data_IF_818210276349
#
_entry.id   IF_818210276349
#
_cell.length_a   1.000
_cell.length_b   1.000
_cell.length_c   1.000
_cell.angle_alpha   90.00
_cell.angle_beta   90.00
_cell.angle_gamma   90.00
#
_symmetry.space_group_name_H-M   'P 1'
#
loop_
_entity.id
_entity.type
_entity.pdbx_description
1 polymer ?
#
# COMPACT_ATOMS: atom_id res chain seq x y z
N UNK A 1 -27.66 -1.38 -19.68
CA UNK A 1 -27.94 -3.09 -19.53
C UNK A 1 -28.39 -3.41 -21.07
N UNK A 2 -27.47 -4.98 -21.43
CA UNK A 2 -28.51 -5.56 -22.44
C UNK A 2 -29.61 -5.70 -21.91
N UNK A 3 -30.94 -5.36 -22.31
CA UNK A 3 -32.07 -6.11 -21.12
C UNK A 3 -33.05 -7.47 -21.98
N UNK A 4 -31.95 -7.72 -22.62
CA UNK A 4 -32.54 -8.95 -23.78
C UNK A 4 -31.99 -10.11 -22.73
N UNK A 5 -31.00 -10.23 -22.36
CA UNK A 5 -30.21 -11.58 -21.93
C UNK A 5 -30.41 -11.72 -20.24
N UNK A 6 -30.89 -10.25 -20.09
CA UNK A 6 -31.21 -10.42 -17.81
C UNK A 6 -32.58 -9.91 -17.77
N UNK A 7 -33.80 -10.16 -19.01
CA UNK A 7 -35.20 -9.50 -18.56
C UNK A 7 -35.61 -11.12 -17.59
N UNK A 8 -35.67 -12.16 -17.58
CA UNK A 8 -35.77 -13.05 -16.94
C UNK A 8 -35.04 -12.94 -15.68
N UNK A 9 -33.83 -12.23 -15.12
CA UNK A 9 -33.56 -12.33 -14.02
C UNK A 9 -34.07 -11.33 -12.84
N UNK A 10 -33.97 -11.33 -11.76
CA UNK A 10 -33.87 -10.66 -10.77
C UNK A 10 -32.58 -9.82 -10.57
N UNK A 11 -32.24 -9.13 -11.14
CA UNK A 11 -31.04 -8.27 -10.72
C UNK A 11 -30.86 -6.82 -9.85
N UNK A 12 -29.68 -6.99 -9.61
CA UNK A 12 -29.41 -5.96 -8.47
C UNK A 12 -28.62 -5.30 -8.74
N UNK A 13 -28.25 -3.89 -8.81
CA UNK A 13 -26.47 -3.50 -8.78
C UNK A 13 -26.07 -3.52 -7.00
N UNK A 14 -25.17 -3.57 -6.84
CA UNK A 14 -24.91 -4.19 -5.14
C UNK A 14 -23.50 -3.03 -4.80
N UNK A 15 -23.18 -3.33 -3.86
CA UNK A 15 -21.88 -2.97 -3.10
C UNK A 15 -21.26 -1.63 -3.58
N UNK A 16 -19.98 -1.74 -3.97
CA UNK A 16 -18.85 -0.39 -4.65
C UNK A 16 -20.03 0.69 -5.19
N UNK A 17 -20.45 -0.19 -6.12
CA UNK A 17 -21.02 0.69 -6.88
C UNK A 17 -22.13 1.73 -6.71
N UNK A 18 -22.73 1.25 -5.40
CA UNK A 18 -24.56 1.34 -4.92
C UNK A 18 -23.99 2.91 -4.15
N UNK A 19 -22.69 2.51 -3.20
CA UNK A 19 -22.12 3.05 -2.20
C UNK A 19 -21.38 4.42 -3.07
N UNK A 20 -20.58 4.23 -4.20
CA UNK A 20 -19.81 5.49 -5.00
C UNK A 20 -21.20 6.42 -5.62
N UNK A 21 -22.10 5.68 -5.97
CA UNK A 21 -22.87 6.37 -6.57
C UNK A 21 -23.92 7.31 -5.71
N UNK A 22 -24.10 6.92 -4.22
CA UNK A 22 -24.15 7.80 -3.26
C UNK A 22 -23.24 8.88 -2.81
N UNK A 23 -21.91 8.45 -2.75
CA UNK A 23 -21.21 9.45 -2.22
C UNK A 23 -21.17 10.41 -3.65
N UNK A 24 -21.78 10.40 -5.20
CA UNK A 24 -21.49 11.19 -6.40
C UNK A 24 -20.22 10.67 -6.96
N UNK A 25 -19.48 9.66 -7.02
CA UNK A 25 -18.04 9.24 -7.16
C UNK A 25 -18.16 8.42 -8.43
N UNK A 26 -17.31 8.67 -9.42
CA UNK A 26 -17.20 7.98 -10.64
C UNK A 26 -17.20 6.35 -10.26
N UNK A 27 -18.35 5.76 -11.51
CA UNK A 27 -18.62 4.38 -10.66
C UNK A 27 -17.64 3.25 -11.85
N UNK A 28 -16.48 2.81 -11.21
CA UNK A 28 -15.21 1.91 -11.88
C UNK A 28 -15.65 0.85 -12.51
N UNK A 29 -16.82 0.18 -11.54
CA UNK A 29 -16.82 -1.52 -11.48
C UNK A 29 -18.01 -1.40 -11.05
N UNK A 30 -18.94 -2.46 -11.70
CA UNK A 30 -20.33 -2.79 -11.53
C UNK A 30 -20.42 -4.07 -11.37
N UNK A 31 -20.32 -4.41 -9.53
CA UNK A 31 -21.18 -5.78 -9.36
C UNK A 31 -22.54 -6.22 -9.65
N UNK A 32 -23.19 -7.02 -9.90
CA UNK A 32 -24.85 -7.02 -10.10
C UNK A 32 -24.55 -8.51 -9.05
N UNK A 33 -25.92 -8.36 -8.41
CA UNK A 33 -26.34 -10.07 -7.80
C UNK A 33 -28.00 -10.16 -8.49
N UNK A 34 -27.63 -11.21 -8.36
CA UNK A 34 -28.76 -12.27 -8.91
C UNK A 34 -29.58 -12.85 -7.68
N UNK A 35 -31.30 -12.49 -7.81
CA UNK A 35 -32.03 -13.60 -7.12
C UNK A 35 -32.47 -14.13 -7.43
N UNK A 36 -33.27 -15.49 -6.93
CA UNK A 36 -33.71 -16.52 -7.47
C UNK A 36 -33.28 -17.59 -8.95
N UNK A 37 -32.24 -17.40 -9.02
CA UNK A 37 -31.37 -17.95 -10.46
C UNK A 37 -30.10 -19.42 -9.67
N UNK A 38 -30.46 -20.13 -10.60
CA UNK A 38 -29.50 -21.05 -10.67
C UNK A 38 -28.36 -21.14 -11.25
N UNK A 39 -27.30 -22.00 -10.65
CA UNK A 39 -26.25 -21.99 -11.86
C UNK A 39 -26.38 -22.37 -13.32
N UNK A 40 -27.46 -23.03 -13.32
CA UNK A 40 -27.62 -23.61 -14.63
C UNK A 40 -28.39 -23.05 -15.42
N UNK A 41 -29.31 -21.60 -14.82
CA UNK A 41 -29.86 -20.85 -15.24
C UNK A 41 -29.04 -20.09 -15.54
N UNK A 42 -27.88 -19.21 -15.34
CA UNK A 42 -26.79 -18.20 -15.67
C UNK A 42 -26.16 -19.11 -16.91
N UNK A 43 -25.77 -20.22 -16.44
CA UNK A 43 -25.04 -20.91 -18.02
C UNK A 43 -26.05 -21.10 -19.46
N UNK A 44 -27.21 -21.33 -18.81
CA UNK A 44 -28.24 -21.27 -20.44
C UNK A 44 -28.55 -20.09 -20.66
N UNK A 45 -28.82 -19.42 -19.95
CA UNK A 45 -28.39 -17.86 -20.86
C UNK A 45 -27.38 -16.92 -21.35
N UNK A 46 -26.23 -17.90 -21.37
CA UNK A 46 -25.02 -17.60 -21.63
C UNK A 46 -23.62 -16.55 -21.03
N UNK A 47 -24.25 -17.19 -19.72
CA UNK A 47 -23.02 -16.19 -18.86
C UNK A 47 -21.68 -17.05 -18.78
N UNK A 48 -20.81 -16.43 -18.28
CA UNK A 48 -19.16 -17.71 -18.39
C UNK A 48 -18.92 -17.57 -17.03
N UNK A 49 -18.89 -18.72 -16.10
CA UNK A 49 -18.55 -18.58 -14.69
C UNK A 49 -17.39 -18.77 -14.84
N UNK A 50 -16.95 -17.90 -13.77
CA UNK A 50 -15.43 -17.53 -13.04
C UNK A 50 -14.70 -17.90 -11.94
N UNK A 51 -15.16 -18.22 -11.28
CA UNK A 51 -15.26 -18.82 -9.50
C UNK A 51 -15.59 -20.35 -9.77
N UNK A 52 -14.44 -20.87 -8.45
CA UNK A 52 -14.72 -22.22 -8.78
C UNK A 52 -15.73 -22.38 -7.57
N UNK A 53 -15.06 -21.88 -6.40
CA UNK A 53 -15.96 -22.01 -5.12
C UNK A 53 -17.02 -20.74 -4.67
N UNK A 54 -17.05 -20.04 -6.20
CA UNK A 54 -18.13 -18.95 -5.57
C UNK A 54 -19.20 -18.41 -7.38
N UNK A 55 -20.45 -19.15 -6.92
CA UNK A 55 -21.22 -18.69 -8.37
C UNK A 55 -21.06 -17.35 -8.64
N UNK A 56 -19.93 -16.57 -9.50
CA UNK A 56 -19.47 -15.54 -10.04
C UNK A 56 -19.60 -15.39 -12.06
N UNK A 57 -20.40 -14.64 -12.36
CA UNK A 57 -20.31 -15.20 -13.60
C UNK A 57 -20.02 -13.94 -14.52
N UNK A 58 -19.29 -13.91 -15.57
CA UNK A 58 -19.07 -12.49 -16.50
C UNK A 58 -20.52 -12.37 -17.54
N UNK A 59 -21.19 -11.53 -17.91
CA UNK A 59 -22.06 -11.62 -18.39
C UNK A 59 -21.53 -11.66 -20.24
N UNK A 60 -22.31 -12.24 -21.31
CA UNK A 60 -21.32 -12.91 -22.13
C UNK A 60 -20.77 -11.92 -23.08
N UNK A 61 -21.62 -10.52 -23.12
CA UNK A 61 -21.53 -9.21 -24.04
C UNK A 61 -20.92 -8.14 -23.26
N UNK A 62 -21.39 -7.52 -22.26
CA UNK A 62 -20.56 -6.52 -21.19
C UNK A 62 -19.56 -6.66 -20.67
N UNK A 63 -19.08 -8.41 -20.62
CA UNK A 63 -18.06 -8.98 -19.26
C UNK A 63 -18.24 -8.61 -18.17
N UNK A 64 -19.40 -7.81 -17.53
CA UNK A 64 -19.73 -7.24 -15.86
C UNK A 64 -19.79 -8.31 -15.07
N UNK A 65 -19.56 -8.61 -13.39
CA UNK A 65 -19.44 -9.58 -12.88
C UNK A 65 -20.96 -9.62 -12.20
N UNK A 66 -21.97 -10.81 -12.92
CA UNK A 66 -22.87 -10.83 -11.61
C UNK A 66 -22.36 -12.10 -11.03
N UNK A 67 -23.09 -11.99 -9.87
CA UNK A 67 -23.11 -13.00 -8.79
C UNK A 67 -24.39 -13.84 -8.05
N UNK A 68 -24.37 -14.77 -8.17
CA UNK A 68 -25.75 -15.62 -7.56
C UNK A 68 -25.81 -15.07 -6.12
N UNK A 69 -26.89 -14.90 -5.36
CA UNK A 69 -26.97 -14.93 -3.72
C UNK A 69 -26.49 -15.68 -2.91
N UNK A 70 -26.21 -15.38 -1.82
CA UNK A 70 -25.34 -16.63 -1.08
C UNK A 70 -25.11 -16.16 0.33
N UNK A 71 -25.18 -17.47 0.88
CA UNK A 71 -24.75 -17.33 2.37
C UNK A 71 -23.46 -17.93 1.94
N UNK A 72 -22.74 -17.10 3.21
CA UNK A 72 -21.54 -18.19 3.43
C UNK A 72 -21.57 -18.43 5.18
N UNK A 73 -20.68 -20.14 5.73
CA UNK A 73 -20.78 -20.25 6.56
C UNK A 73 -19.06 -21.05 7.00
N UNK A 74 -18.39 -20.69 7.89
CA UNK A 74 -17.11 -20.97 8.28
C UNK A 74 -17.32 -22.28 8.77
N UNK A 75 -16.96 -23.35 7.96
CA UNK A 75 -16.52 -24.60 8.65
C UNK A 75 -14.98 -25.13 8.80
N UNK A 76 -14.03 -24.18 8.95
CA UNK A 76 -12.72 -24.61 9.33
C UNK A 76 -11.85 -23.02 9.53
N UNK A 77 -10.42 -23.36 9.65
CA UNK A 77 -9.49 -22.40 9.80
C UNK A 77 -8.65 -21.98 8.50
N UNK A 78 -8.69 -20.60 8.35
CA UNK A 78 -8.78 -20.02 6.93
C UNK A 78 -9.59 -19.51 6.02
N UNK A 79 -8.89 -19.27 4.89
CA UNK A 79 -9.90 -18.79 3.78
C UNK A 79 -10.73 -19.99 3.10
N UNK A 80 -10.09 -21.04 3.40
CA UNK A 80 -10.87 -22.14 2.32
C UNK A 80 -11.73 -22.81 3.27
N UNK A 81 -11.70 -22.56 4.49
CA UNK A 81 -13.18 -23.25 5.54
C UNK A 81 -14.10 -22.49 5.32
N UNK A 82 -14.66 -22.23 4.22
CA UNK A 82 -16.28 -21.26 3.85
C UNK A 82 -17.18 -22.29 2.85
N UNK A 83 -18.03 -22.62 3.47
CA UNK A 83 -19.12 -23.60 2.76
C UNK A 83 -19.97 -22.48 2.48
N UNK A 84 -19.93 -22.19 0.57
CA UNK A 84 -21.11 -21.21 0.57
C UNK A 84 -22.47 -21.84 -0.09
N UNK A 85 -23.42 -21.48 -0.08
CA UNK A 85 -24.94 -21.83 -0.18
C UNK A 85 -25.35 -20.68 -1.04
N UNK A 86 -25.71 -20.74 -2.67
CA UNK A 86 -26.19 -19.92 -3.44
C UNK A 86 -27.45 -20.93 -4.27
N UNK A 87 -28.24 -20.59 -3.07
CA UNK A 87 -29.80 -21.98 -4.25
C UNK A 87 -30.46 -20.70 -4.57
N UNK A 88 -31.62 -20.69 -5.48
CA UNK A 88 -32.37 -19.99 -5.58
C UNK A 88 -33.70 -19.35 -4.41
N UNK A 89 -33.15 -20.01 -3.43
CA UNK A 89 -33.79 -19.52 -1.75
C UNK A 89 -33.62 -18.36 -1.35
N UNK A 90 -32.12 -17.83 -1.74
CA UNK A 90 -31.57 -17.22 -0.74
C UNK A 90 -31.49 -15.63 -1.19
N UNK A 91 -32.42 -15.06 0.17
CA UNK A 91 -32.58 -13.86 0.17
C UNK A 91 -31.38 -12.57 -0.40
N UNK A 92 -32.33 -11.38 -0.55
CA UNK A 92 -31.14 -10.31 -1.07
C UNK A 92 -30.65 -10.05 0.80
N UNK A 93 -31.35 -10.02 1.56
CA UNK A 93 -30.94 -9.94 2.35
C UNK A 93 -29.95 -10.36 3.48
N UNK A 94 -29.99 -11.62 2.74
CA UNK A 94 -29.43 -12.94 3.38
C UNK A 94 -27.75 -12.29 2.45
N UNK A 95 -28.07 -11.87 1.53
CA UNK A 95 -26.62 -11.69 0.76
C UNK A 95 -25.90 -10.46 1.56
N UNK A 96 -26.65 -9.71 1.79
CA UNK A 96 -26.12 -8.03 2.12
C UNK A 96 -25.43 -8.54 3.79
N UNK A 97 -26.32 -9.29 4.78
CA UNK A 97 -26.08 -9.62 5.72
C UNK A 97 -24.57 -10.02 6.11
N UNK A 98 -23.78 -10.91 4.87
CA UNK A 98 -22.59 -11.36 5.55
C UNK A 98 -21.22 -10.31 4.62
N UNK A 99 -21.92 -9.04 4.22
CA UNK A 99 -20.96 -7.90 3.58
C UNK A 99 -20.25 -7.71 5.09
N UNK A 100 -19.13 -6.96 4.32
CA UNK A 100 -18.26 -6.49 5.18
C UNK A 100 -18.90 -5.41 6.12
N UNK A 101 -18.81 -4.12 5.50
CA UNK A 101 -19.42 -3.04 5.93
C UNK A 101 -20.76 -2.65 5.45
N UNK A 102 -21.48 -1.65 6.45
CA UNK A 102 -23.39 -1.26 5.73
C UNK A 102 -23.29 -0.64 4.83
N UNK A 103 -22.22 0.53 4.43
CA UNK A 103 -21.98 1.04 3.10
C UNK A 103 -22.01 0.01 1.93
N UNK A 104 -21.25 -0.38 2.17
CA UNK A 104 -21.26 -2.13 0.89
C UNK A 104 -22.23 -3.00 1.00
N UNK A 105 -23.55 -3.22 1.87
CA UNK A 105 -24.61 -3.72 2.01
C UNK A 105 -25.97 -3.12 1.26
N UNK A 106 -25.79 -2.29 0.60
CA UNK A 106 -26.77 -1.62 -0.21
C UNK A 106 -27.16 -1.93 -1.64
N UNK A 107 -28.24 -2.36 -1.87
CA UNK A 107 -28.64 -2.59 -3.28
C UNK A 107 -29.62 -1.71 -4.07
N UNK A 108 -29.95 -1.53 -5.22
CA UNK A 108 -30.50 -0.88 -5.90
C UNK A 108 -30.86 -1.63 -7.31
N UNK A 109 -32.41 -1.63 -7.19
CA UNK A 109 -33.63 -2.35 -7.75
C UNK A 109 -33.19 -1.42 -9.67
N UNK A 110 -33.44 -2.13 -10.53
CA UNK A 110 -33.37 -1.32 -11.82
C UNK A 110 -34.51 -0.86 -11.67
N UNK A 111 -35.22 0.18 -11.56
CA UNK A 111 -36.04 0.92 -11.34
C UNK A 111 -35.69 2.12 -10.27
N UNK A 112 -34.67 1.57 -9.55
CA UNK A 112 -33.78 2.90 -9.20
C UNK A 112 -34.13 2.59 -7.28
N UNK A 113 -35.18 1.70 -7.05
CA UNK A 113 -35.44 1.00 -5.53
C UNK A 113 -34.49 0.74 -4.77
N UNK A 114 -34.02 1.58 -3.94
CA UNK A 114 -32.73 1.23 -2.56
C UNK A 114 -33.25 -0.02 -1.65
N UNK A 115 -32.72 -1.07 -1.78
CA UNK A 115 -32.90 -2.05 -0.77
C UNK A 115 -31.82 -1.75 0.10
N UNK A 116 -32.31 -1.26 1.42
CA UNK A 116 -30.98 -1.14 2.62
C UNK A 116 -31.01 -1.72 4.02
N UNK A 117 -31.65 -2.81 4.04
CA UNK A 117 -31.72 -3.79 5.21
C UNK A 117 -31.18 -2.90 6.95
N UNK A 118 -29.82 -2.69 5.86
CA UNK A 118 -28.55 -2.16 7.69
C UNK A 118 -28.04 -0.96 7.91
N UNK A 119 -29.23 -0.01 7.02
CA UNK A 119 -28.95 1.42 6.89
C UNK A 119 -27.44 2.04 6.65
N UNK A 120 -26.93 1.41 5.98
CA UNK A 120 -26.25 2.06 4.78
C UNK A 120 -25.98 3.31 4.51
N UNK A 121 -26.84 3.52 4.16
CA UNK A 121 -27.12 5.18 3.50
C UNK A 121 -27.17 5.99 4.68
N UNK A 122 -27.25 5.79 6.04
CA UNK A 122 -27.47 6.46 7.04
C UNK A 122 -25.97 6.56 7.64
N UNK A 123 -25.45 5.50 7.49
CA UNK A 123 -23.93 5.45 7.63
C UNK A 123 -22.81 6.04 6.55
N UNK A 124 -23.64 6.15 5.33
CA UNK A 124 -22.65 6.93 4.21
C UNK A 124 -23.16 8.64 4.79
N UNK A 125 -24.57 8.80 5.40
CA UNK A 125 -24.66 10.32 5.44
C UNK A 125 -23.64 10.56 6.61
N UNK A 126 -23.22 9.94 7.60
CA UNK A 126 -23.18 10.00 9.27
C UNK A 126 -21.11 9.77 9.06
N UNK A 127 -20.77 9.63 7.82
CA UNK A 127 -19.64 9.76 7.43
C UNK A 127 -18.67 8.42 8.18
N UNK A 128 -19.80 6.94 8.11
CA UNK A 128 -19.24 5.71 9.61
C UNK A 128 -19.24 4.64 8.50
N UNK A 129 -17.90 3.96 8.95
CA UNK A 129 -17.36 2.85 8.07
C UNK A 129 -17.70 1.79 9.56
N UNK A 130 -19.14 1.41 9.48
CA UNK A 130 -19.82 0.17 10.50
C UNK A 130 -20.01 -1.64 9.72
N UNK A 131 -19.45 -2.40 10.66
CA UNK A 131 -19.54 -3.21 10.17
C UNK A 131 -21.24 -4.02 10.12
N UNK A 132 -21.41 -4.74 9.14
CA UNK A 132 -23.17 -5.62 8.68
C UNK A 132 -23.60 -6.15 9.94
N UNK A 133 -22.51 -7.21 10.34
CA UNK A 133 -23.21 -8.32 11.77
C UNK A 133 -22.30 -8.68 12.33
N UNK A 134 -22.28 -9.28 13.39
CA UNK A 134 -21.23 -10.52 14.14
C UNK A 134 -20.69 -11.42 13.37
N UNK A 135 -21.16 -12.21 11.86
CA UNK A 135 -20.63 -12.48 10.85
C UNK A 135 -19.27 -11.71 10.06
N UNK A 136 -19.00 -10.36 10.49
CA UNK A 136 -17.93 -10.16 10.11
C UNK A 136 -16.86 -10.48 11.13
N UNK A 137 -16.50 -11.16 12.12
CA UNK A 137 -15.53 -12.13 12.65
C UNK A 137 -14.80 -13.23 12.42
N UNK A 138 -15.76 -13.37 11.17
CA UNK A 138 -15.44 -15.15 10.33
C UNK A 138 -14.31 -14.65 9.47
N UNK A 139 -14.51 -13.48 9.56
CA UNK A 139 -12.94 -13.62 7.86
C UNK A 139 -12.23 -12.01 8.44
N UNK A 140 -10.88 -12.95 9.04
CA UNK A 140 -9.63 -11.60 9.61
C UNK A 140 -9.38 -10.62 8.58
N UNK A 141 -9.56 -10.80 7.09
CA UNK A 141 -9.26 -10.01 6.43
C UNK A 141 -9.91 -8.84 6.35
N UNK A 142 -11.37 -9.07 7.16
CA UNK A 142 -12.24 -7.78 7.02
C UNK A 142 -11.99 -6.29 7.83
N UNK A 143 -10.66 -6.84 9.28
CA UNK A 143 -9.95 -5.85 9.51
C UNK A 143 -8.97 -4.85 8.31
N UNK A 144 -8.08 -5.71 7.58
CA UNK A 144 -7.88 -4.78 6.58
C UNK A 144 -8.40 -3.96 5.63
N UNK A 145 -9.34 -5.19 5.60
CA UNK A 145 -10.65 -4.06 4.59
C UNK A 145 -11.18 -2.87 5.17
N UNK A 146 -11.48 -2.61 6.63
CA UNK A 146 -11.94 -1.56 7.06
C UNK A 146 -10.97 -0.28 6.94
N UNK A 147 -9.73 -0.97 7.42
CA UNK A 147 -8.89 0.29 7.54
C UNK A 147 -7.96 0.60 5.90
N UNK A 148 -8.42 -0.11 5.16
CA UNK A 148 -8.32 0.36 3.61
C UNK A 148 -9.50 1.28 3.01
N UNK A 149 -10.70 1.18 3.62
CA UNK A 149 -11.63 1.59 3.10
C UNK A 149 -11.72 3.39 4.45
N UNK A 150 -10.96 2.96 5.30
CA UNK A 150 -10.84 4.22 5.97
C UNK A 150 -9.90 4.87 5.59
N UNK A 151 -8.99 4.98 4.83
CA UNK A 151 -7.54 5.30 4.26
C UNK A 151 -8.24 6.14 3.00
N UNK A 152 -9.07 5.49 2.03
CA UNK A 152 -9.85 6.10 0.96
C UNK A 152 -10.58 6.62 1.35
N UNK A 153 -11.46 6.73 2.10
CA UNK A 153 -12.60 7.51 2.39
C UNK A 153 -12.24 8.71 3.36
N UNK A 154 -10.81 8.90 3.73
CA UNK A 154 -10.94 10.02 5.23
C UNK A 154 -10.91 11.30 4.35
N UNK A 155 -10.49 11.79 3.26
CA UNK A 155 -10.92 12.98 2.74
C UNK A 155 -12.33 13.13 2.82
N UNK A 156 -12.97 12.66 2.87
CA UNK A 156 -14.51 12.83 2.88
C UNK A 156 -14.98 12.73 3.96
N UNK A 157 -14.12 12.64 5.23
CA UNK A 157 -14.38 12.43 6.43
C UNK A 157 -14.93 11.49 7.27
N UNK A 158 -14.96 10.40 6.32
CA UNK A 158 -15.66 8.82 6.99
C UNK A 158 -14.30 8.64 8.27
N UNK A 159 -14.64 7.58 9.43
CA UNK A 159 -14.05 7.25 10.55
C UNK A 159 -14.86 5.53 10.81
N UNK A 160 -13.80 4.79 11.77
CA UNK A 160 -14.58 3.50 11.90
C UNK A 160 -15.47 3.50 13.03
N UNK A 161 -16.70 3.53 12.95
CA UNK A 161 -17.42 2.81 14.09
C UNK A 161 -16.91 2.54 15.07
N UNK A 162 -17.06 2.96 16.33
CA UNK A 162 -16.67 2.55 17.95
C UNK A 162 -17.06 1.10 17.84
N UNK A 163 -18.11 1.04 17.48
CA UNK A 163 -18.31 -0.36 17.88
C UNK A 163 -17.85 -1.83 16.79
N UNK A 164 -17.25 -1.20 15.79
CA UNK A 164 -16.32 -1.99 14.82
C UNK A 164 -15.01 -2.02 15.07
N UNK A 165 -14.43 -0.40 15.51
CA UNK A 165 -13.20 -0.57 15.77
C UNK A 165 -13.24 -1.29 17.47
N UNK A 166 -14.01 -1.42 18.53
CA UNK A 166 -13.73 -2.84 19.43
C UNK A 166 -13.58 -3.88 18.78
N UNK A 167 -14.63 -4.53 18.23
CA UNK A 167 -14.59 -5.77 17.29
C UNK A 167 -13.53 -6.37 16.31
N UNK A 168 -12.45 -4.84 16.17
CA UNK A 168 -11.56 -5.21 15.27
C UNK A 168 -10.51 -4.94 16.33
N UNK A 169 -10.41 -4.89 17.65
CA UNK A 169 -9.61 -4.87 18.63
C UNK A 169 -9.86 -6.42 19.32
N UNK A 170 -10.35 -6.81 19.08
CA UNK A 170 -11.29 -8.27 19.86
C UNK A 170 -10.76 -9.40 18.97
N UNK A 171 -10.97 -8.92 17.53
CA UNK A 171 -10.36 -10.27 16.42
C UNK A 171 -8.95 -9.76 16.28
N UNK A 172 -8.01 -9.02 16.64
CA UNK A 172 -6.94 -8.80 16.50
C UNK A 172 -6.01 -9.55 17.74
N UNK A 173 -6.88 -9.55 18.74
CA UNK A 173 -6.50 -10.24 20.13
C UNK A 173 -6.34 -12.36 20.17
N UNK A 174 -7.17 -12.48 19.03
CA UNK A 174 -7.06 -13.95 18.90
C UNK A 174 -6.18 -14.27 18.46
N UNK A 175 -5.69 -13.40 17.75
CA UNK A 175 -4.46 -13.95 16.71
C UNK A 175 -4.61 -14.76 15.12
N UNK A 176 -5.61 -14.53 14.97
CA UNK A 176 -6.12 -15.22 13.63
C UNK A 176 -5.59 -14.60 12.64
N UNK A 177 -5.00 -13.24 13.02
CA UNK A 177 -4.55 -12.13 11.52
C UNK A 177 -3.71 -13.20 11.12
N UNK A 178 -2.55 -13.47 12.31
CA UNK A 178 -1.41 -14.13 11.67
C UNK A 178 -2.09 -15.67 10.90
N UNK A 179 -2.71 -15.68 10.64
CA UNK A 179 -3.69 -17.31 9.67
C UNK A 179 -3.90 -16.80 8.32
N UNK A 180 -3.60 -14.94 7.88
CA UNK A 180 -3.96 -14.57 6.81
C UNK A 180 -3.15 -15.04 5.48
N UNK A 181 -3.61 -15.67 4.29
CA UNK A 181 -2.85 -15.57 3.20
C UNK A 181 -1.64 -14.37 3.15
N UNK A 182 -0.28 -14.34 2.57
CA UNK A 182 0.13 -13.51 2.61
C UNK A 182 -0.18 -12.47 1.18
N UNK A 183 -0.36 -13.51 0.63
CA UNK A 183 -1.09 -12.47 -0.76
C UNK A 183 -2.35 -11.69 -0.87
N UNK A 184 -3.55 -12.11 0.25
CA UNK A 184 -4.46 -11.31 0.73
C UNK A 184 -4.39 -10.47 1.69
N UNK A 185 -2.97 -10.17 2.58
CA UNK A 185 -3.00 -9.41 3.21
C UNK A 185 -1.65 -8.52 2.02
N UNK A 186 -0.97 -8.84 1.26
CA UNK A 186 -0.48 -7.82 0.55
C UNK A 186 -1.36 -7.16 -0.48
N UNK A 187 -2.61 -7.88 -0.92
CA UNK A 187 -3.40 -7.13 -1.79
C UNK A 187 -4.18 -6.01 -1.30
N UNK A 188 -4.38 -6.20 0.08
CA UNK A 188 -5.35 -5.12 0.53
C UNK A 188 -4.37 -4.37 1.25
N UNK A 189 -2.72 -4.01 1.20
CA UNK A 189 -1.86 -3.44 1.88
C UNK A 189 -1.31 -2.50 0.57
N UNK A 190 -1.21 -3.13 -0.10
CA UNK A 190 -0.81 -2.92 -1.91
C UNK A 190 -1.82 -1.70 -2.00
N UNK A 191 -2.89 -1.78 -1.87
CA UNK A 191 -4.08 -1.02 -2.53
C UNK A 191 -3.98 0.13 -1.59
N UNK A 192 -4.34 0.06 -0.35
CA UNK A 192 -3.79 1.05 0.67
C UNK A 192 -2.97 1.84 0.07
N UNK A 193 -1.77 1.71 0.01
CA UNK A 193 -0.73 2.65 -0.76
C UNK A 193 -0.68 3.24 -1.75
N UNK A 194 -2.14 2.40 -2.08
CA UNK A 194 -2.58 3.80 -3.70
C UNK A 194 -3.48 4.55 -3.37
N UNK A 195 -3.76 5.22 -2.00
CA UNK A 195 -4.77 5.97 -1.41
C UNK A 195 -4.32 7.10 -1.52
N UNK A 196 -4.95 7.79 -1.47
CA UNK A 196 -4.22 9.13 -1.05
C UNK A 196 -4.11 9.59 0.21
N UNK A 197 -4.62 8.72 1.49
CA UNK A 197 -4.55 8.82 2.70
C UNK A 197 -3.83 7.62 3.29
N UNK A 198 -3.12 6.78 2.68
CA UNK A 198 -2.18 5.63 3.29
C UNK A 198 -2.20 5.75 4.80
N UNK A 199 -1.72 6.63 5.21
CA UNK A 199 -0.97 6.88 6.89
C UNK A 199 -2.61 6.31 7.54
N UNK A 200 -3.69 6.78 7.33
CA UNK A 200 -4.68 6.19 8.05
C UNK A 200 -4.65 4.57 7.74
N UNK A 201 -4.70 3.69 7.00
CA UNK A 201 -4.52 2.73 6.99
C UNK A 201 -3.83 1.87 8.18
N UNK A 202 -2.48 2.80 8.35
CA UNK A 202 -1.54 2.10 9.61
C UNK A 202 -2.30 2.77 10.97
N UNK A 203 -2.41 3.42 10.77
CA UNK A 203 -3.18 4.30 12.31
C UNK A 203 -4.51 3.48 12.40
N UNK A 204 -5.36 3.00 11.75
CA UNK A 204 -6.49 2.11 12.28
C UNK A 204 -6.06 0.75 12.37
N UNK A 205 -5.03 0.22 11.98
CA UNK A 205 -4.52 -0.93 12.26
C UNK A 205 -3.85 -0.80 13.82
N UNK A 206 -3.12 0.09 14.13
CA UNK A 206 -1.89 0.13 14.79
C UNK A 206 -3.50 0.60 16.25
N UNK A 207 -4.64 1.53 15.74
CA UNK A 207 -5.64 1.42 16.85
C UNK A 207 -6.37 0.32 17.51
N UNK A 208 -6.65 -0.51 16.79
CA UNK A 208 -7.13 -2.03 16.82
C UNK A 208 -6.19 -2.67 17.26
N UNK A 209 -5.13 -2.60 17.37
CA UNK A 209 -4.20 -3.69 17.70
C UNK A 209 -3.47 -4.61 16.74
N UNK A 210 -3.90 -4.56 15.69
CA UNK A 210 -3.67 -5.45 14.11
C UNK A 210 -2.52 -4.81 13.69
N UNK A 211 -1.73 -3.70 13.69
CA UNK A 211 -0.05 -3.44 13.02
C UNK A 211 0.41 -4.15 14.39
N UNK A 212 0.65 -4.31 15.13
CA UNK A 212 1.51 -5.34 16.13
C UNK A 212 1.84 -6.78 15.87
N UNK A 213 0.51 -7.58 15.38
CA UNK A 213 0.04 -8.43 14.96
C UNK A 213 1.08 -8.94 13.25
N UNK A 214 0.81 -7.99 12.83
CA UNK A 214 1.01 -8.26 11.36
C UNK A 214 2.68 -7.72 10.89
N UNK A 215 2.75 -6.40 11.77
CA UNK A 215 4.05 -5.42 11.31
C UNK A 215 4.50 -5.10 12.49
N UNK A 216 5.20 -5.92 13.58
CA UNK A 216 5.59 -5.26 14.63
C UNK A 216 6.37 -4.44 14.52
N UNK A 217 7.53 -4.55 13.85
CA UNK A 217 8.71 -4.01 13.68
C UNK A 217 8.27 -2.10 13.30
N UNK A 218 7.26 -2.33 12.76
CA UNK A 218 6.28 -0.95 12.13
C UNK A 218 5.79 -0.26 12.88
N UNK A 219 5.20 -1.51 14.27
CA UNK A 219 4.38 -0.55 15.17
C UNK A 219 5.37 -0.32 16.54
N UNK A 220 6.57 -0.82 16.43
CA UNK A 220 7.27 -0.91 17.64
C UNK A 220 8.82 0.47 17.46
N UNK A 221 7.84 1.54 16.11
CA UNK A 221 8.60 2.85 16.09
C UNK A 221 7.90 3.85 16.70
N UNK A 222 6.57 3.56 17.73
CA UNK A 222 5.83 4.33 18.29
C UNK A 222 6.77 4.72 19.53
N UNK A 223 7.10 5.27 20.23
CA UNK A 223 7.46 5.64 21.58
C UNK A 223 8.61 5.89 21.64
N UNK A 224 9.58 5.19 20.11
CA UNK A 224 10.81 6.12 19.99
C UNK A 224 11.52 7.16 19.51
N UNK A 225 12.09 7.58 20.47
CA UNK A 225 12.26 9.29 20.55
C UNK A 225 13.34 9.49 19.09
N UNK A 226 13.28 10.25 18.10
CA UNK A 226 14.40 10.60 17.42
C UNK A 226 15.15 12.66 17.83
N UNK A 227 15.71 12.82 17.48
CA UNK A 227 16.93 13.73 18.32
C UNK A 227 16.06 15.17 17.75
N UNK A 228 15.44 15.61 18.99
CA UNK A 228 15.30 16.79 18.71
C UNK A 228 15.31 18.29 17.91
N UNK A 229 17.13 17.96 17.58
CA UNK A 229 16.82 18.64 16.84
C UNK A 229 16.89 18.68 15.45
N UNK A 230 16.76 17.78 14.98
CA UNK A 230 16.19 17.12 13.65
C UNK A 230 15.08 16.84 13.43
N UNK A 231 14.52 16.80 14.42
CA UNK A 231 12.56 15.96 14.45
C UNK A 231 11.84 16.69 15.36
N UNK A 232 11.13 17.93 15.31
CA UNK A 232 10.40 18.40 15.84
C UNK A 232 8.92 17.60 16.56
N UNK A 233 8.91 16.23 15.49
CA UNK A 233 7.69 15.25 16.37
C UNK A 233 8.52 14.71 17.05
N UNK A 234 9.19 14.39 17.39
CA UNK A 234 10.52 13.49 18.05
C UNK A 234 10.51 11.97 18.00
N UNK A 235 8.79 11.64 18.36
CA UNK A 235 8.71 10.24 17.87
C UNK A 235 8.68 9.27 16.09
N UNK A 236 9.84 8.52 16.47
CA UNK A 236 10.01 7.75 15.17
C UNK A 236 8.69 7.49 14.40
N UNK A 237 7.37 6.81 14.68
CA UNK A 237 6.47 6.52 14.03
C UNK A 237 5.52 7.52 13.68
N UNK A 238 5.43 8.78 14.61
CA UNK A 238 4.76 9.92 14.21
C UNK A 238 5.47 10.12 12.75
N UNK A 239 6.92 10.06 12.92
CA UNK A 239 7.56 11.14 11.79
C UNK A 239 7.39 9.77 10.55
N UNK A 240 7.22 8.40 10.41
CA UNK A 240 7.41 8.04 9.49
C UNK A 240 5.89 7.94 8.86
N UNK A 241 4.77 8.28 9.32
CA UNK A 241 3.84 8.76 8.91
C UNK A 241 3.74 10.17 8.57
N UNK A 242 4.24 11.24 8.67
CA UNK A 242 4.42 12.68 7.77
C UNK A 242 5.52 12.05 7.14
N UNK A 243 6.41 11.15 6.65
CA UNK A 243 6.77 10.91 5.49
C UNK A 243 6.28 10.19 4.17
N UNK A 244 5.35 9.13 5.01
CA UNK A 244 4.19 8.81 3.80
C UNK A 244 3.28 9.91 3.20
N UNK A 245 3.02 10.59 4.21
CA UNK A 245 1.82 11.91 3.58
C UNK A 245 3.00 12.28 2.71
N UNK A 246 4.05 12.05 2.91
CA UNK A 246 5.21 13.33 1.82
C UNK A 246 5.29 12.52 0.10
N UNK A 247 5.81 11.01 0.74
CA UNK A 247 5.91 10.14 -0.58
C UNK A 247 4.38 10.27 -1.57
N UNK A 248 3.45 10.32 -0.87
CA UNK A 248 1.90 10.37 -1.51
C UNK A 248 2.30 11.92 -2.06
N UNK A 249 2.45 12.88 -1.94
CA UNK A 249 2.81 14.15 -2.85
C UNK A 249 3.68 14.07 -4.10
N UNK A 250 4.78 13.44 -3.90
CA UNK A 250 5.56 13.00 -4.41
C UNK A 250 5.53 11.98 -5.94
N UNK A 251 5.17 11.25 -5.53
CA UNK A 251 4.85 9.45 -5.80
C UNK A 251 3.65 9.52 -6.31
N UNK A 252 3.16 8.41 -7.17
CA UNK A 252 2.04 7.53 -7.27
C UNK A 252 2.53 6.13 -7.24
N UNK A 253 4.05 5.69 -7.11
CA UNK A 253 4.37 4.59 -7.51
C UNK A 253 4.68 4.19 -5.99
N UNK A 254 3.70 3.16 -5.69
CA UNK A 254 3.80 2.34 -4.29
C UNK A 254 4.98 2.01 -3.98
N UNK A 255 6.31 1.78 -4.72
CA UNK A 255 7.57 1.39 -4.07
C UNK A 255 8.35 2.37 -3.59
N UNK A 256 7.52 4.06 -3.56
CA UNK A 256 8.25 4.74 -2.91
C UNK A 256 7.28 4.90 -1.74
N UNK A 257 6.32 4.85 -1.71
CA UNK A 257 5.56 5.50 -0.39
C UNK A 257 5.70 3.33 0.70
N UNK A 258 6.01 2.46 -0.17
CA UNK A 258 6.30 1.56 0.73
C UNK A 258 7.92 1.71 1.26
N UNK A 259 8.72 2.10 0.50
CA UNK A 259 10.22 2.18 0.90
C UNK A 259 10.58 3.57 2.05
N UNK A 260 9.09 4.37 2.03
CA UNK A 260 9.05 5.42 3.13
C UNK A 260 9.01 4.97 4.51
N UNK A 261 7.75 3.93 4.45
CA UNK A 261 7.53 3.07 5.71
C UNK A 261 8.58 2.76 6.28
N UNK A 262 9.55 1.78 5.27
CA UNK A 262 10.44 1.07 5.57
C UNK A 262 11.81 1.35 6.56
N UNK A 263 11.90 2.93 5.65
CA UNK A 263 13.73 3.45 5.73
C UNK A 263 14.01 3.34 7.77
N UNK A 264 13.31 3.71 8.46
CA UNK A 264 13.78 3.70 9.91
C UNK A 264 13.33 2.61 10.51
N UNK A 265 13.11 1.71 10.30
CA UNK A 265 12.41 0.50 10.73
C UNK A 265 13.53 -0.60 12.11
N UNK A 266 14.73 0.08 12.08
CA UNK A 266 15.37 -0.03 12.44
C UNK A 266 15.88 0.84 14.17
N UNK A 267 15.28 1.78 14.04
CA UNK A 267 15.46 2.52 14.94
C UNK A 267 14.22 2.14 16.11
N UNK A 268 13.47 1.28 16.12
CA UNK A 268 12.53 0.11 16.67
C UNK A 268 13.39 -0.78 17.42
N UNK A 269 14.64 -1.05 17.19
CA UNK A 269 15.61 -1.80 17.30
C UNK A 269 17.01 -1.33 18.74
N UNK A 270 16.88 0.15 18.72
CA UNK A 270 18.00 1.09 18.87
C UNK A 270 17.51 0.22 20.69
N UNK A 271 18.29 -0.09 21.98
CA UNK A 271 18.54 0.15 22.99
C UNK A 271 17.89 1.37 23.65
N UNK A 272 17.30 1.35 24.63
CA UNK A 272 16.65 2.69 25.12
C UNK A 272 17.82 3.74 25.68
N UNK A 273 18.60 2.64 26.34
CA UNK A 273 20.13 3.57 26.89
C UNK A 273 20.93 4.22 25.86
N UNK A 274 20.87 3.95 24.53
CA UNK A 274 21.49 4.76 23.41
C UNK A 274 20.29 5.88 22.51
N UNK A 275 19.39 5.73 23.35
CA UNK A 275 18.36 6.96 23.11
C UNK A 275 18.72 8.36 23.44
N UNK A 276 18.30 9.25 22.20
CA UNK A 276 17.74 9.13 20.62
C UNK A 276 18.77 9.05 19.61
N UNK A 277 20.47 8.63 20.09
CA UNK A 277 20.88 7.94 18.92
C UNK A 277 20.72 7.19 18.31
N UNK A 278 20.53 6.98 17.29
CA UNK A 278 20.12 5.31 15.90
C UNK A 278 21.11 4.90 15.15
N UNK A 279 22.60 4.67 15.93
CA UNK A 279 23.84 4.65 14.65
C UNK A 279 23.52 3.13 14.56
N UNK A 280 23.77 2.57 13.07
CA UNK A 280 23.27 1.60 12.07
C UNK A 280 21.85 1.07 12.14
N UNK A 281 21.38 1.99 12.47
CA UNK A 281 19.72 1.51 12.21
C UNK A 281 18.94 1.23 10.64
N UNK A 282 20.01 1.75 9.73
CA UNK A 282 19.88 1.62 8.56
C UNK A 282 20.33 -0.18 7.84
N UNK A 283 21.63 -0.28 8.71
CA UNK A 283 21.99 -2.15 8.76
C UNK A 283 20.88 -2.74 9.47
N UNK A 284 20.44 -2.38 10.76
CA UNK A 284 19.74 -3.29 11.31
C UNK A 284 18.26 -3.48 10.99
N UNK A 285 17.78 -2.29 10.42
CA UNK A 285 16.30 -1.96 9.75
C UNK A 285 16.28 -2.94 8.78
N UNK A 286 17.64 -2.99 7.32
CA UNK A 286 17.24 -4.31 6.72
C UNK A 286 17.20 -5.13 6.88
N UNK A 287 17.59 -5.82 7.94
CA UNK A 287 17.54 -7.16 7.98
C UNK A 287 15.67 -7.29 8.40
N UNK A 288 14.85 -6.33 8.97
CA UNK A 288 13.65 -6.52 9.22
C UNK A 288 12.32 -5.99 8.00
N UNK A 289 13.11 -5.43 6.90
CA UNK A 289 12.38 -5.10 5.76
C UNK A 289 13.08 -6.81 4.63
N UNK A 290 13.81 -7.03 5.18
CA UNK A 290 13.73 -8.59 4.40
C UNK A 290 13.11 -9.63 4.91
N UNK A 291 12.42 -9.42 6.60
CA UNK A 291 11.46 -10.54 6.87
C UNK A 291 10.03 -10.16 6.45
N UNK A 292 9.56 -9.34 6.58
CA UNK A 292 8.56 -8.11 5.64
C UNK A 292 8.36 -8.19 4.59
N UNK A 293 9.33 -8.33 3.58
CA UNK A 293 9.13 -8.19 2.40
C UNK A 293 8.89 -10.05 1.73
N UNK A 294 9.54 -10.97 2.74
CA UNK A 294 9.40 -12.45 2.58
C UNK A 294 7.86 -12.56 3.08
N UNK A 295 7.69 -12.63 4.38
CA UNK A 295 6.42 -12.76 4.97
C UNK A 295 5.51 -12.36 3.96
N UNK A 296 5.52 -11.43 3.56
CA UNK A 296 3.78 -10.80 2.36
C UNK A 296 4.26 -10.82 0.90
N UNK A 297 5.11 -11.92 0.42
CA UNK A 297 5.40 -11.99 -0.63
C UNK A 297 5.68 -10.77 -1.38
N UNK A 298 6.25 -9.64 -1.38
CA UNK A 298 6.29 -8.16 -1.83
C UNK A 298 6.81 -8.13 -3.23
N UNK A 299 6.67 -7.98 -3.71
CA UNK A 299 7.19 -7.49 -5.47
C UNK A 299 8.47 -7.07 -5.59
N UNK A 300 9.29 -7.40 -6.49
CA UNK A 300 10.78 -7.66 -6.65
C UNK A 300 11.05 -5.88 -6.85
N UNK A 301 10.19 -5.30 -7.65
CA UNK A 301 10.70 -3.64 -7.54
C UNK A 301 10.34 -3.24 -6.39
N UNK A 302 9.30 -3.15 -5.47
CA UNK A 302 9.06 -2.77 -4.34
C UNK A 302 10.08 -2.62 -3.37
N UNK A 303 10.07 -4.09 -3.04
CA UNK A 303 11.55 -4.95 -2.38
C UNK A 303 12.79 -4.13 -2.65
N UNK A 304 13.14 -4.16 -3.70
CA UNK A 304 14.20 -4.15 -4.17
C UNK A 304 14.68 -2.16 -3.57
N UNK A 305 13.48 -1.41 -3.82
CA UNK A 305 13.74 0.27 -3.41
C UNK A 305 13.70 0.59 -1.96
N UNK A 306 12.76 -0.31 -1.58
CA UNK A 306 13.00 -0.48 -0.16
C UNK A 306 14.18 -1.04 0.61
N UNK A 307 15.13 -1.86 0.30
CA UNK A 307 16.56 -2.17 0.30
C UNK A 307 17.44 -1.07 0.39
N UNK A 308 17.27 -0.04 -1.18
CA UNK A 308 18.03 0.40 -1.05
C UNK A 308 17.98 2.00 -0.13
N UNK A 309 16.58 2.12 0.10
CA UNK A 309 16.67 3.04 1.11
C UNK A 309 16.69 3.08 2.07
N UNK A 310 16.36 1.97 2.86
CA UNK A 310 16.42 1.59 3.66
C UNK A 310 17.81 1.92 4.43
N UNK A 311 19.02 1.06 3.73
CA UNK A 311 20.27 0.87 3.39
C UNK A 311 21.12 2.77 3.23
N UNK A 312 20.56 3.46 2.25
CA UNK A 312 21.16 4.15 1.89
C UNK A 312 20.44 6.24 1.66
N UNK A 313 19.47 6.17 2.88
CA UNK A 313 18.55 7.23 2.69
C UNK A 313 19.54 8.08 3.47
N UNK A 314 20.41 7.90 4.63
CA UNK A 314 21.83 8.84 5.17
C UNK A 314 22.60 9.33 4.38
N UNK A 315 22.95 8.28 3.10
CA UNK A 315 24.05 8.63 2.43
C UNK A 315 23.47 9.64 1.35
N UNK A 316 22.04 9.95 1.10
CA UNK A 316 21.26 11.01 0.00
C UNK A 316 21.59 12.34 0.73
N UNK A 317 20.96 12.20 2.44
CA UNK A 317 20.70 12.82 3.12
C UNK A 317 22.00 14.01 3.33
N UNK A 318 23.15 13.04 3.64
CA UNK A 318 24.63 13.75 3.95
C UNK A 318 25.44 13.58 2.37
N UNK A 319 24.88 13.71 1.36
CA UNK A 319 25.59 13.66 -0.06
C UNK A 319 26.74 14.79 -0.64
N UNK A 320 26.64 15.88 0.04
CA UNK A 320 27.49 16.77 0.25
C UNK A 320 28.81 16.73 0.61
N UNK A 321 28.94 16.19 2.19
CA UNK A 321 29.54 15.80 2.77
C UNK A 321 30.44 14.38 2.68
N UNK A 322 29.80 13.37 1.73
CA UNK A 322 30.69 12.96 1.04
C UNK A 322 31.68 12.88 0.54
N UNK A 323 32.66 11.77 0.34
CA UNK A 323 33.79 12.39 -0.76
C UNK A 323 33.33 12.21 -2.02
N UNK A 324 33.71 11.98 -3.65
CA UNK A 324 33.52 11.70 -4.56
C UNK A 324 33.39 10.51 -5.39
N UNK A 325 34.48 9.89 -4.15
CA UNK A 325 34.72 8.17 -4.27
C UNK A 325 33.07 7.53 -4.20
N UNK A 326 33.02 8.54 -2.70
CA UNK A 326 31.85 7.35 -2.02
C UNK A 326 30.34 7.43 -2.89
N UNK A 327 30.44 8.67 -3.54
CA UNK A 327 29.13 9.20 -4.60
C UNK A 327 29.17 8.07 -5.82
N UNK A 328 30.37 7.70 -6.25
CA UNK A 328 30.48 7.01 -7.00
C UNK A 328 29.90 5.38 -7.02
N UNK A 329 30.59 4.76 -5.60
CA UNK A 329 30.46 3.77 -4.73
C UNK A 329 28.66 3.67 -4.48
N UNK A 330 28.10 4.80 -4.12
CA UNK A 330 26.48 4.80 -4.18
C UNK A 330 26.23 4.43 -5.02
N UNK A 331 26.39 5.64 -6.33
CA UNK A 331 25.78 4.95 -7.86
C UNK A 331 25.52 3.75 -7.90
N UNK A 332 26.93 3.10 -8.08
CA UNK A 332 27.35 1.62 -8.34
C UNK A 332 26.28 0.78 -7.39
N UNK A 333 26.00 0.96 -5.99
CA UNK A 333 24.89 0.15 -5.45
C UNK A 333 23.79 0.52 -6.04
N UNK A 334 23.44 1.72 -5.92
CA UNK A 334 21.41 2.03 -6.64
C UNK A 334 21.97 1.23 -8.20
N UNK A 335 22.63 0.37 -8.79
CA UNK A 335 22.93 0.15 -10.13
C UNK A 335 22.43 1.33 -10.90
N UNK A 336 22.53 2.44 -11.04
CA UNK A 336 21.94 3.74 -11.53
C UNK A 336 22.38 3.69 -13.23
N UNK A 337 23.40 3.02 -13.82
CA UNK A 337 23.89 3.07 -15.09
C UNK A 337 22.85 1.85 -15.74
N UNK A 338 21.52 0.98 -15.39
CA UNK A 338 21.06 -0.12 -15.51
C UNK A 338 19.81 0.37 -15.41
N UNK A 339 19.03 0.71 -14.17
CA UNK A 339 18.24 1.16 -13.58
C UNK A 339 18.12 3.07 -13.50
N UNK A 340 18.03 3.52 -14.13
CA UNK A 340 18.03 4.93 -13.94
C UNK A 340 16.20 5.07 -13.14
N UNK A 341 15.49 4.86 -13.62
CA UNK A 341 14.14 4.85 -12.95
C UNK A 341 13.86 4.62 -11.67
N UNK A 342 15.11 3.77 -11.03
CA UNK A 342 14.76 3.49 -9.59
C UNK A 342 15.87 4.24 -8.95
N UNK A 343 16.63 5.39 -9.80
CA UNK A 343 17.04 6.12 -8.80
C UNK A 343 16.30 7.71 -8.74
N UNK A 344 15.34 7.46 -9.82
CA UNK A 344 14.61 8.48 -9.33
C UNK A 344 13.89 8.64 -8.54
N UNK A 345 12.87 7.20 -8.22
CA UNK A 345 12.41 6.95 -7.12
C UNK A 345 12.93 6.30 -5.67
N UNK A 346 14.06 6.50 -5.61
CA UNK A 346 14.87 6.69 -4.57
C UNK A 346 15.52 7.52 -4.19
N UNK A 347 15.57 8.63 -5.23
CA UNK A 347 15.63 10.00 -4.57
C UNK A 347 14.10 10.79 -4.28
N UNK A 348 13.17 10.29 -4.76
CA UNK A 348 12.00 10.99 -4.31
C UNK A 348 11.72 10.12 -2.91
N UNK A 349 11.82 9.10 -2.28
CA UNK A 349 11.82 8.22 -0.88
C UNK A 349 12.49 9.53 -0.28
N UNK A 350 13.95 9.23 -0.60
CA UNK A 350 14.62 10.07 0.45
C UNK A 350 14.29 11.82 0.44
N UNK A 351 13.63 12.06 -0.98
CA UNK A 351 12.90 13.60 -0.37
C UNK A 351 11.74 13.46 0.73
N UNK A 352 11.24 12.67 0.47
CA UNK A 352 9.79 12.57 1.53
C UNK A 352 10.17 12.20 2.74
N UNK A 353 11.20 11.60 3.10
CA UNK A 353 11.74 11.52 4.46
C UNK A 353 12.50 12.47 5.20
N UNK A 354 13.31 13.49 4.65
CA UNK A 354 13.78 14.92 4.64
C UNK A 354 12.44 15.76 4.89
N UNK A 355 11.16 16.07 3.60
CA UNK A 355 10.18 16.90 4.24
C UNK A 355 8.93 16.18 4.83
N UNK A 356 9.23 15.18 5.35
CA UNK A 356 8.51 14.58 6.34
C UNK A 356 8.66 14.54 8.06
N UNK A 357 9.27 16.15 8.18
CA UNK A 357 9.43 16.42 9.05
C UNK A 357 8.76 17.59 9.63
N UNK A 358 8.30 17.60 11.00
CA UNK A 358 7.76 19.42 10.95
C UNK A 358 8.06 20.48 11.03
N UNK A 359 7.22 21.23 10.46
CA UNK A 359 7.85 22.62 9.80
C UNK A 359 8.86 22.06 8.50
N UNK A 360 8.90 21.22 7.68
CA UNK A 360 10.25 21.24 6.54
C UNK A 360 9.48 20.68 5.50
N UNK A 361 8.12 20.37 5.22
CA UNK A 361 6.79 19.79 4.48
C UNK A 361 7.39 20.59 3.16
N UNK A 362 8.09 21.83 3.45
CA UNK A 362 8.19 22.98 1.54
C UNK A 362 9.67 23.06 1.59
N UNK A 363 10.05 22.41 2.54
CA UNK A 363 11.63 22.60 2.41
C UNK A 363 12.39 22.20 1.10
N UNK A 364 12.99 22.54 0.08
CA UNK A 364 14.03 21.96 -0.74
C UNK A 364 15.07 20.87 -0.37
N UNK A 365 15.26 20.15 -1.59
CA UNK A 365 16.53 18.99 -1.12
C UNK A 365 16.95 18.99 -2.12
N UNK A 366 18.33 20.32 -2.11
CA UNK A 366 19.50 19.78 -3.06
C UNK A 366 20.20 18.59 -3.04
N UNK A 367 20.34 18.08 -2.21
CA UNK A 367 21.14 16.94 -2.24
C UNK A 367 20.44 15.76 -3.04
N UNK A 368 19.22 16.02 -3.79
CA UNK A 368 18.80 15.29 -5.08
C UNK A 368 18.93 15.92 -6.41
N UNK A 369 19.20 16.96 -6.62
CA UNK A 369 19.89 17.54 -7.53
C UNK A 369 21.25 17.53 -7.59
N UNK A 370 21.70 18.13 -7.00
CA UNK A 370 23.01 17.38 -6.56
C UNK A 370 23.91 15.87 -7.04
N UNK A 371 22.98 15.05 -6.86
CA UNK A 371 23.30 13.58 -7.25
C UNK A 371 22.86 13.43 -8.29
N UNK A 372 22.03 13.98 -9.69
CA UNK A 372 21.01 13.84 -10.69
C UNK A 372 22.39 14.54 -11.00
N UNK A 373 22.86 15.62 -11.01
CA UNK A 373 23.71 16.35 -11.76
C UNK A 373 25.12 15.76 -11.71
N UNK A 374 25.35 14.78 -10.79
CA UNK A 374 26.87 14.07 -10.57
C UNK A 374 26.61 12.92 -11.52
N UNK A 375 25.40 12.48 -11.50
CA UNK A 375 25.42 11.40 -12.13
C UNK A 375 25.33 11.65 -13.81
N UNK A 376 24.19 12.56 -13.97
CA UNK A 376 24.35 13.36 -15.41
C UNK A 376 26.21 13.84 -16.04
N UNK A 377 26.93 14.25 -15.17
CA UNK A 377 28.41 14.47 -15.79
C UNK A 377 29.27 12.87 -15.71
N UNK A 378 28.84 12.19 -15.06
CA UNK A 378 29.64 10.68 -14.87
C UNK A 378 29.11 10.28 -15.85
N UNK A 379 28.05 10.16 -16.43
CA UNK A 379 27.45 9.48 -17.81
C UNK A 379 28.19 10.39 -19.26
N UNK A 380 28.71 11.00 -18.98
CA UNK A 380 29.15 11.82 -19.91
C UNK A 380 30.89 10.96 -20.20
N UNK A 381 31.34 10.20 -19.43
CA UNK A 381 32.48 9.29 -19.75
C UNK A 381 32.05 8.39 -20.08
N UNK A 382 33.21 8.40 -21.32
CA UNK A 382 33.23 7.18 -22.36
C UNK A 382 33.74 6.00 -22.29
N UNK A 383 34.21 4.92 -22.61
CA UNK A 383 35.50 4.48 -22.69
C UNK A 383 36.26 4.48 -23.92
N UNK A 384 35.33 5.70 -25.22
CA UNK A 384 36.49 5.45 -26.27
C UNK A 384 37.40 5.99 -25.69
N UNK A 385 37.57 7.57 -24.77
CA UNK A 385 38.42 8.39 -25.01
C UNK A 385 39.60 7.74 -24.62
N UNK A 386 39.68 6.43 -23.48
CA UNK A 386 40.78 5.77 -22.87
C UNK A 386 41.06 4.69 -23.73
N UNK A 387 40.16 4.00 -24.77
CA UNK A 387 40.81 3.02 -25.80
C UNK A 387 41.66 4.03 -26.85
N UNK A 388 41.14 4.74 -27.49
CA UNK A 388 42.07 6.01 -28.09
C UNK A 388 43.57 6.05 -27.47
N UNK A 389 43.13 6.46 -26.10
CA UNK A 389 44.90 6.46 -25.61
C UNK A 389 45.69 5.25 -25.33
N UNK A 390 45.22 4.02 -25.66
CA UNK A 390 46.08 3.07 -25.57
C UNK A 390 45.52 2.06 -24.49
N UNK A 391 44.78 2.48 -23.57
CA UNK A 391 44.18 1.63 -22.83
C UNK A 391 43.34 0.11 -23.20
N UNK A 392 43.78 -0.46 -22.21
CA UNK A 392 43.16 -1.78 -22.08
C UNK A 392 42.37 -2.85 -21.32
N UNK A 393 41.71 -3.45 -21.28
CA UNK A 393 40.92 -4.35 -20.33
C UNK A 393 40.67 -3.43 -18.88
N UNK A 394 41.21 -3.75 -17.90
CA UNK A 394 40.85 -3.33 -16.47
C UNK A 394 41.59 -2.29 -16.26
N UNK A 395 42.44 -1.71 -17.19
CA UNK A 395 43.31 -0.20 -17.13
C UNK A 395 41.84 0.85 -17.65
N UNK A 396 40.83 0.25 -18.62
CA UNK A 396 40.08 1.04 -19.23
C UNK A 396 39.03 1.75 -17.61
N UNK A 397 38.72 0.50 -17.34
CA UNK A 397 37.30 0.67 -15.88
C UNK A 397 37.90 1.38 -14.99
N UNK A 398 39.67 1.51 -14.65
CA UNK A 398 40.57 2.03 -13.92
C UNK A 398 39.89 3.78 -13.76
N UNK A 399 40.67 4.28 -15.25
CA UNK A 399 40.91 5.29 -15.61
C UNK A 399 39.23 5.53 -16.02
N UNK A 400 38.73 5.31 -16.32
CA UNK A 400 37.02 5.83 -16.33
C UNK A 400 36.60 5.96 -14.62
N UNK A 401 36.96 5.42 -14.21
CA UNK A 401 36.16 5.31 -12.98
C UNK A 401 37.10 6.62 -11.78
N UNK A 402 38.41 7.10 -12.68
CA UNK A 402 38.65 8.20 -11.87
C UNK A 402 38.13 9.58 -12.29
N UNK A 403 38.25 9.25 -13.92
CA UNK A 403 37.34 10.20 -14.56
C UNK A 403 35.92 10.47 -14.00
N UNK A 404 35.17 9.73 -13.47
CA UNK A 404 33.89 9.97 -13.08
C UNK A 404 33.84 10.45 -11.56
N UNK A 405 34.54 10.32 -10.95
CA UNK A 405 35.42 10.61 -9.68
C UNK A 405 35.79 12.20 -9.82
N UNK A 406 36.55 12.56 -10.63
CA UNK A 406 36.80 13.90 -10.43
C UNK A 406 35.44 14.55 -11.72
N UNK A 407 34.71 14.05 -12.04
CA UNK A 407 33.41 14.99 -12.25
C UNK A 407 32.45 14.67 -11.26
N UNK A 408 32.56 14.34 -10.61
CA UNK A 408 31.92 14.00 -9.21
C UNK A 408 32.29 15.91 -8.64
N UNK A 409 33.50 15.33 -8.67
CA UNK A 409 34.00 16.56 -7.68
C UNK A 409 34.02 18.17 -8.07
N UNK A 410 34.25 18.21 -9.68
CA UNK A 410 33.58 19.61 -9.94
C UNK A 410 32.27 19.95 -9.73
N UNK A 411 31.20 18.90 -9.92
CA UNK A 411 29.62 19.24 -9.49
C UNK A 411 29.75 19.39 -8.33
N UNK A 412 30.40 19.07 -7.38
CA UNK A 412 30.32 19.34 -5.92
C UNK A 412 30.74 20.39 -5.50
N UNK A 413 32.11 20.98 -6.08
CA UNK A 413 32.09 22.48 -6.29
C UNK A 413 31.47 23.80 -6.52
N UNK A 414 30.80 23.28 -7.66
CA UNK A 414 29.35 24.27 -7.93
C UNK A 414 28.65 24.00 -7.09
N UNK A 415 28.10 23.22 -6.15
CA UNK A 415 27.00 23.42 -5.30
C UNK A 415 27.38 24.19 -3.54
N UNK A 416 28.67 23.99 -3.44
CA UNK A 416 29.49 24.75 -2.65
C UNK A 416 29.85 25.87 -2.55
N UNK A 417 29.07 26.49 -3.72
CA UNK A 417 29.26 28.34 -4.25
C UNK A 417 28.31 28.79 -3.57
#
# INVERSE_FOLDING_TARGET
MDTEITSDLNVYLVGGAVRDKLLNREIVERDWLVIGASVDKMLQLGFNQVGKDFPVFLHPQSKEEYALARTERKQGKGYTGFACYAEPDVTIEQDLLRRDLTVNAIAQAEDGTMIDPYNGQADIENKLLRHVSAAFAEDPLRVLRVARFAARYHYLGFSVAPETMQLMTEMAMTGELNNLTPDRVWKEFSRSLEENNPEVFIEVLRSCGALAALWPSLDALWGVPNPEQHHGEIDSGIHTMMVLKQAVKFSNHIAVRFAALCHDLGKGLTPKDKWPSHHGHEKSGLALVKVICKKFKVPNQVKRLSFLVCEFHLHCHRAFELNPKTVLTLFDKLDVWRKADDFELFLLACHADSSGRLGKEQSAYPQADYLRQALSACKQVTAKEFVEQGLKGPAIKEAMNKAKIDEIAKVRQHFNQ
#
